data_IF_833342835362
#
_entry.id   IF_833342835362
#
_cell.length_a   1.000
_cell.length_b   1.000
_cell.length_c   1.000
_cell.angle_alpha   90.00
_cell.angle_beta   90.00
_cell.angle_gamma   90.00
#
_symmetry.space_group_name_H-M   'P 1'
#
loop_
_entity.id
_entity.type
_entity.pdbx_description
1 polymer ?
#
# COMPACT_ATOMS: atom_id res chain seq x y z
N UNK A 1 21.28 -15.72 -7.04
CA UNK A 1 19.58 -15.43 -6.72
C UNK A 1 19.14 -13.93 -5.74
N UNK A 2 20.42 -14.38 -4.74
CA UNK A 2 20.61 -12.86 -3.38
C UNK A 2 20.24 -11.56 -4.56
N UNK A 3 22.10 -11.60 -5.25
CA UNK A 3 22.15 -10.34 -5.75
C UNK A 3 21.13 -10.03 -6.79
N UNK A 4 20.59 -10.66 -7.49
CA UNK A 4 19.33 -10.36 -8.14
C UNK A 4 18.35 -9.66 -7.96
N UNK A 5 17.80 -10.32 -6.84
CA UNK A 5 16.63 -10.08 -6.03
C UNK A 5 17.28 -8.11 -5.36
N UNK A 6 18.43 -8.01 -5.01
CA UNK A 6 19.26 -6.72 -4.36
C UNK A 6 19.17 -5.49 -5.75
N UNK A 7 19.45 -6.10 -6.52
CA UNK A 7 19.89 -4.90 -8.07
C UNK A 7 18.19 -5.07 -8.40
N UNK A 8 16.77 -5.67 -8.36
CA UNK A 8 15.53 -5.10 -8.74
C UNK A 8 15.62 -4.46 -7.98
N UNK A 9 15.63 -4.33 -6.98
CA UNK A 9 15.08 -3.92 -5.49
C UNK A 9 15.73 -2.23 -5.54
N UNK A 10 16.86 -2.27 -6.40
CA UNK A 10 17.59 -0.89 -6.17
C UNK A 10 16.82 -0.18 -7.12
N UNK A 11 16.63 -1.06 -8.88
CA UNK A 11 16.36 -0.54 -9.68
C UNK A 11 14.65 -0.21 -9.26
N UNK A 12 13.53 -0.55 -8.64
CA UNK A 12 12.42 -0.19 -8.13
C UNK A 12 12.91 0.66 -7.42
N UNK A 13 13.87 1.24 -6.13
CA UNK A 13 13.83 2.08 -5.58
C UNK A 13 14.19 3.38 -6.06
N UNK A 14 15.17 3.32 -7.04
CA UNK A 14 15.78 4.45 -8.45
C UNK A 14 14.56 4.85 -9.13
N UNK A 15 13.96 4.28 -9.81
CA UNK A 15 13.01 4.21 -10.58
C UNK A 15 11.79 4.86 -9.91
N UNK A 16 11.38 4.76 -8.66
CA UNK A 16 10.06 5.66 -7.67
C UNK A 16 10.49 7.11 -7.51
N UNK A 17 11.87 7.34 -7.56
CA UNK A 17 11.83 8.70 -7.02
C UNK A 17 11.88 9.58 -8.92
N UNK A 18 12.24 8.73 -9.60
CA UNK A 18 12.04 9.36 -10.93
C UNK A 18 10.65 9.77 -11.83
N UNK A 19 9.45 8.99 -11.12
CA UNK A 19 7.98 9.22 -11.49
C UNK A 19 7.40 9.76 -10.24
N UNK A 20 8.14 10.44 -9.14
CA UNK A 20 7.07 11.00 -8.02
C UNK A 20 7.03 12.38 -8.15
N UNK A 21 5.41 12.67 -8.29
CA UNK A 21 5.27 14.27 -8.17
C UNK A 21 4.72 14.54 -9.42
N UNK A 22 3.84 14.11 -10.09
CA UNK A 22 2.79 14.82 -10.91
C UNK A 22 1.63 13.87 -10.71
N UNK A 23 0.81 14.61 -9.63
CA UNK A 23 -0.59 13.54 -8.80
C UNK A 23 -1.25 14.08 -10.21
N UNK A 24 -1.09 13.24 -11.21
CA UNK A 24 -2.28 13.24 -11.90
C UNK A 24 -3.53 12.64 -11.63
N UNK A 25 -4.44 13.19 -11.62
CA UNK A 25 -5.73 13.54 -11.59
C UNK A 25 -6.63 13.66 -12.31
N UNK A 26 -6.42 13.62 -13.94
CA UNK A 26 -7.28 14.02 -14.28
C UNK A 26 -8.01 12.55 -15.03
N UNK A 27 -9.13 13.46 -15.68
CA UNK A 27 -10.19 12.28 -16.07
C UNK A 27 -9.92 11.21 -16.80
N UNK A 28 -10.31 9.99 -16.63
CA UNK A 28 -9.59 9.22 -17.54
C UNK A 28 -8.06 8.40 -16.77
N UNK A 29 -7.46 8.98 -16.16
CA UNK A 29 -6.22 8.70 -15.54
C UNK A 29 -6.42 7.35 -14.77
N UNK A 30 -5.29 6.39 -14.39
CA UNK A 30 -5.18 5.48 -13.78
C UNK A 30 -3.91 5.33 -12.94
N UNK A 31 -4.18 4.63 -12.09
CA UNK A 31 -2.88 4.90 -10.78
C UNK A 31 -3.02 3.71 -9.82
N UNK A 32 -2.01 3.03 -10.26
CA UNK A 32 -1.75 2.46 -8.86
C UNK A 32 -1.24 2.24 -7.84
N UNK A 33 -1.72 2.00 -7.01
CA UNK A 33 -1.72 2.29 -5.02
C UNK A 33 -1.19 1.03 -4.77
N UNK A 34 -0.35 1.53 -4.04
CA UNK A 34 0.67 0.17 -3.27
C UNK A 34 0.53 1.06 -1.65
N UNK A 35 0.70 0.07 -0.49
CA UNK A 35 0.46 0.52 1.10
C UNK A 35 1.15 -0.45 1.28
N UNK A 36 2.12 -0.32 2.16
CA UNK A 36 3.11 -1.09 2.93
C UNK A 36 3.08 -0.18 4.34
N UNK A 37 2.68 -0.48 5.46
CA UNK A 37 1.82 0.19 6.88
C UNK A 37 2.70 -0.96 8.08
N UNK A 38 3.13 -0.59 9.09
CA UNK A 38 3.75 -1.08 10.24
C UNK A 38 5.35 -1.51 9.69
N UNK A 39 6.22 -1.39 8.88
CA UNK A 39 7.40 -1.18 8.97
C UNK A 39 8.10 -0.80 10.06
N UNK A 40 8.00 -0.42 11.11
CA UNK A 40 7.85 0.41 12.58
C UNK A 40 7.53 -0.33 13.12
N UNK A 41 6.62 -1.81 13.58
CA UNK A 41 6.33 -2.45 13.99
C UNK A 41 6.59 -3.97 13.42
N UNK A 42 7.42 -4.19 12.45
CA UNK A 42 7.83 -5.12 12.43
C UNK A 42 8.11 -6.58 13.06
N UNK A 43 9.22 -5.86 14.71
CA UNK A 43 9.18 -6.07 15.45
C UNK A 43 8.43 -6.92 16.68
N UNK A 44 7.30 -6.47 16.18
CA UNK A 44 5.73 -6.68 17.00
C UNK A 44 5.15 -7.86 16.70
N UNK A 45 5.25 -7.93 14.92
CA UNK A 45 5.08 -9.20 14.49
C UNK A 45 3.54 -8.61 13.45
N UNK A 46 3.24 -7.69 13.63
CA UNK A 46 2.10 -6.53 12.94
C UNK A 46 2.96 -5.40 11.95
N UNK A 47 2.34 -5.92 10.53
CA UNK A 47 2.24 -5.90 9.33
C UNK A 47 1.01 -6.38 8.60
N UNK A 48 0.90 -4.77 7.56
CA UNK A 48 -0.27 -4.84 6.82
C UNK A 48 0.43 -3.91 5.56
N UNK A 49 -0.40 -4.60 4.41
CA UNK A 49 0.06 -4.43 3.23
C UNK A 49 -1.09 -4.18 1.88
N UNK A 50 -0.87 -3.88 0.72
CA UNK A 50 -1.69 -3.91 0.13
C UNK A 50 -1.23 -3.46 -1.94
N UNK A 51 -1.94 -3.97 -2.45
CA UNK A 51 -1.60 -3.84 -3.98
C UNK A 51 -3.38 -2.89 -4.02
N UNK A 52 -3.51 -2.15 -5.10
CA UNK A 52 -4.70 -1.66 -5.54
C UNK A 52 -4.70 -0.90 -6.60
N UNK A 53 -5.81 -0.04 -7.29
CA UNK A 53 -5.97 0.43 -8.63
C UNK A 53 -7.15 1.99 -8.22
N UNK A 54 -6.71 3.08 -9.07
CA UNK A 54 -7.68 3.97 -8.80
C UNK A 54 -7.83 4.36 -10.72
N UNK A 55 -8.72 4.69 -10.66
CA UNK A 55 -9.59 5.27 -12.05
C UNK A 55 -10.42 6.94 -12.22
N UNK A 56 -9.59 7.16 -12.41
CA UNK A 56 -10.49 9.18 -12.33
C UNK A 56 -11.76 8.76 -13.49
N UNK A 57 -12.60 9.27 -12.84
CA UNK A 57 -13.93 9.55 -13.66
C UNK A 57 -13.96 10.78 -13.96
N UNK A 58 -14.16 11.61 -13.56
CA UNK A 58 -13.38 12.86 -13.32
C UNK A 58 -11.73 13.52 -12.41
N UNK A 59 -11.66 14.53 -12.44
CA UNK A 59 -10.65 15.62 -12.35
C UNK A 59 -10.64 15.14 -10.55
N UNK A 60 -11.72 15.34 -10.14
CA UNK A 60 -11.65 15.45 -8.23
C UNK A 60 -12.34 14.23 -7.97
N UNK A 61 -12.95 13.02 -8.95
CA UNK A 61 -13.80 11.92 -8.55
C UNK A 61 -12.91 10.67 -9.00
N UNK A 62 -12.78 9.76 -8.47
CA UNK A 62 -11.67 8.72 -8.13
C UNK A 62 -12.68 7.39 -7.92
N UNK A 63 -12.67 6.36 -8.50
CA UNK A 63 -12.70 4.85 -7.95
C UNK A 63 -11.52 4.25 -7.60
N UNK A 64 -11.44 3.14 -6.74
CA UNK A 64 -10.75 2.55 -6.63
C UNK A 64 -11.08 1.43 -5.71
N UNK A 65 -10.22 0.41 -6.05
CA UNK A 65 -10.30 -1.08 -5.66
C UNK A 65 -8.50 -1.33 -5.45
N UNK A 66 -8.65 -1.87 -4.33
CA UNK A 66 -7.76 -2.48 -3.24
C UNK A 66 -8.41 -3.83 -2.37
N UNK A 67 -6.56 -4.49 -3.08
CA UNK A 67 -6.86 -5.83 -2.11
C UNK A 67 -5.45 -5.93 -1.02
N UNK A 68 -5.37 -5.57 0.15
CA UNK A 68 -5.19 -5.82 1.19
C UNK A 68 -4.97 -6.89 2.26
N UNK A 69 -3.60 -7.57 2.61
CA UNK A 69 -3.45 -7.92 3.75
C UNK A 69 -3.01 -7.62 4.92
N UNK A 70 -2.91 -8.21 6.05
CA UNK A 70 -2.46 -7.77 7.64
C UNK A 70 -2.22 -9.17 8.14
N UNK A 71 -1.56 -9.31 8.48
CA UNK A 71 -0.63 -10.00 9.71
C UNK A 71 -0.37 -9.49 10.84
N UNK A 72 -1.09 -10.20 12.13
CA UNK A 72 -0.73 -9.86 13.50
C UNK A 72 -0.18 -11.46 13.48
N UNK A 73 0.68 -11.15 14.85
CA UNK A 73 1.12 -12.45 15.84
C UNK A 73 1.42 -11.81 17.39
N UNK A 74 0.36 -12.54 17.99
CA UNK A 74 0.48 -12.37 19.78
C UNK A 74 1.20 -13.67 20.30
N UNK A 75 1.74 -12.80 21.38
CA UNK A 75 1.90 -14.38 22.42
C UNK A 75 0.72 -14.54 22.51
N UNK A 76 0.75 -15.92 23.10
CA UNK A 76 -0.50 -16.36 24.37
C UNK A 76 -0.14 -16.20 25.55
N UNK A 77 -1.19 -15.52 26.53
CA UNK A 77 -0.51 -14.96 27.94
C UNK A 77 -1.04 -16.41 28.84
N UNK A 78 -1.41 -17.60 28.47
CA UNK A 78 -1.26 -18.68 28.77
C UNK A 78 -0.05 -19.60 28.85
N UNK A 79 0.64 -19.63 28.23
CA UNK A 79 2.22 -20.19 27.13
C UNK A 79 2.73 -19.17 26.56
N UNK A 80 3.91 -18.83 27.16
CA UNK A 80 4.60 -17.97 26.44
C UNK A 80 5.58 -18.66 25.11
N UNK A 81 5.51 -19.54 25.04
CA UNK A 81 6.34 -20.43 23.95
C UNK A 81 5.16 -20.30 23.21
N UNK A 82 3.82 -19.96 23.01
CA UNK A 82 3.10 -20.38 21.91
C UNK A 82 2.78 -18.87 21.62
N UNK A 83 3.03 -19.19 19.99
CA UNK A 83 2.72 -17.90 19.51
C UNK A 83 1.51 -17.83 17.97
N UNK A 84 0.06 -17.40 18.30
CA UNK A 84 -0.99 -17.29 17.58
C UNK A 84 -0.31 -16.61 16.75
N UNK A 85 -0.55 -16.58 15.57
CA UNK A 85 -0.66 -15.94 14.23
C UNK A 85 -1.43 -16.09 13.15
N UNK A 86 -2.13 -14.82 12.76
CA UNK A 86 -3.30 -14.63 11.93
C UNK A 86 -2.83 -13.71 10.99
N UNK A 87 -3.04 -14.21 9.13
CA UNK A 87 -3.58 -13.33 7.99
C UNK A 87 -5.03 -12.85 8.00
N UNK A 88 -5.13 -11.80 7.54
CA UNK A 88 -6.46 -11.07 6.91
C UNK A 88 -5.59 -10.76 5.65
N UNK A 89 -6.98 -11.28 4.71
CA UNK A 89 -6.95 -10.61 3.37
C UNK A 89 -8.24 -9.97 3.30
N UNK A 90 -8.11 -8.62 2.93
CA UNK A 90 -9.27 -7.50 2.51
C UNK A 90 -9.43 -7.54 1.20
N UNK A 91 -10.75 -6.89 0.77
CA UNK A 91 -10.94 -6.35 -0.68
C UNK A 91 -11.52 -5.12 -0.31
N UNK A 92 -11.46 -3.79 -1.00
CA UNK A 92 -11.28 -2.67 -0.41
C UNK A 92 -11.93 -1.70 -1.61
N UNK A 93 -13.24 -2.07 -1.83
CA UNK A 93 -13.68 -0.99 -3.18
C UNK A 93 -14.17 0.73 -2.39
N UNK A 94 -13.96 1.20 -3.26
CA UNK A 94 -14.05 3.05 -2.28
C UNK A 94 -14.13 3.86 -3.64
N UNK A 95 -14.72 5.15 -3.04
CA UNK A 95 -14.41 6.40 -4.15
C UNK A 95 -13.91 7.65 -3.38
N UNK A 96 -12.99 8.47 -4.17
CA UNK A 96 -12.31 9.48 -3.51
C UNK A 96 -13.05 10.21 -4.56
N UNK A 97 -12.99 11.56 -3.49
CA UNK A 97 -13.66 12.85 -3.84
C UNK A 97 -12.42 14.10 -3.39
N UNK A 98 -11.40 14.65 -3.99
CA UNK A 98 -10.88 16.23 -3.94
C UNK A 98 -12.08 17.03 -3.77
N UNK A 99 -12.01 17.40 -2.35
CA UNK A 99 -12.88 18.66 -2.05
C UNK A 99 -12.17 19.84 -2.27
N UNK A 100 -10.91 19.58 -2.03
CA UNK A 100 -10.19 21.50 -2.25
C UNK A 100 -8.72 20.84 -3.51
N UNK A 101 -9.04 21.82 -4.80
CA UNK A 101 -8.10 21.42 -5.44
C UNK A 101 -6.36 22.45 -4.52
N UNK A 102 -5.20 21.71 -4.39
CA UNK A 102 -4.19 22.31 -3.64
C UNK A 102 -3.42 22.68 -5.34
N UNK A 103 -2.98 23.65 -5.51
CA UNK A 103 -1.78 23.97 -6.44
C UNK A 103 -0.66 24.48 -6.46
N UNK A 104 -0.28 24.13 -4.92
CA UNK A 104 1.17 24.07 -4.73
C UNK A 104 1.81 22.77 -4.97
N UNK A 105 1.93 22.98 -6.03
CA UNK A 105 3.53 21.41 -6.45
C UNK A 105 4.07 22.77 -6.99
#
# INVERSE_FOLDING_TARGET
MKRIVSLLLVVVAAGSVAVAQDVRNQKNDFGLLFTLNGLDNLSAGEYNGGAGAQWYLANDVALRFGLGFATASQGDNQDPETTVSGTAINISPGVRFNLANNSNV
#
